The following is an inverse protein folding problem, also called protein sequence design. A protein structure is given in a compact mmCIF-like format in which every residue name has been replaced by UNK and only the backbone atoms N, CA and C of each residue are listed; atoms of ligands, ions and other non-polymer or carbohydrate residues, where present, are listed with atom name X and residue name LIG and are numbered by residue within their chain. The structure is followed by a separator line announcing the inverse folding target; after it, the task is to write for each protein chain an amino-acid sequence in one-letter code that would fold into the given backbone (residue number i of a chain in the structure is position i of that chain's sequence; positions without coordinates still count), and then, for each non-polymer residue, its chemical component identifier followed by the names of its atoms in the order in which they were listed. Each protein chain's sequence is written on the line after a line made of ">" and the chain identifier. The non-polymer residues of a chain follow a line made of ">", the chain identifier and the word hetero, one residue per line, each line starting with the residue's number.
data_IF_467122203730
#
_entry.id   IF_467122203730
#
_cell.length_a   1.000
_cell.length_b   1.000
_cell.length_c   1.000
_cell.angle_alpha   90.00
_cell.angle_beta   90.00
_cell.angle_gamma   90.00
#
_symmetry.space_group_name_H-M   'P 1'
#
loop_
_entity.id
_entity.type
_entity.pdbx_description
1 polymer ?
#
# COMPACT_ATOMS: atom_id res chain seq x y z
N UNK A 1 10.34 -3.40 36.04
CA UNK A 1 11.39 -3.07 34.64
C UNK A 1 10.21 -2.66 33.22
N UNK A 2 10.82 -1.62 32.84
CA UNK A 2 9.98 -0.97 31.08
C UNK A 2 10.83 -2.54 30.54
N UNK A 3 9.88 -2.87 29.74
CA UNK A 3 10.39 -3.97 28.46
C UNK A 3 10.90 -3.10 27.90
N UNK A 4 11.85 -3.05 26.79
CA UNK A 4 12.83 -2.60 25.82
C UNK A 4 11.68 -2.46 24.34
N UNK A 5 11.36 -1.80 23.89
CA UNK A 5 11.35 -1.55 22.76
C UNK A 5 11.68 -2.62 21.92
N UNK A 6 10.84 -3.22 20.94
CA UNK A 6 11.01 -3.86 20.10
C UNK A 6 11.27 -3.73 18.46
N UNK A 7 12.23 -3.16 17.77
CA UNK A 7 12.36 -3.42 16.99
C UNK A 7 11.89 -4.44 15.81
N UNK A 8 10.69 -4.17 14.63
CA UNK A 8 10.13 -5.65 13.79
C UNK A 8 10.88 -5.33 12.51
N UNK A 9 11.79 -4.50 12.21
CA UNK A 9 12.68 -4.85 10.65
C UNK A 9 11.99 -3.48 9.82
N UNK A 10 12.36 -3.58 9.09
CA UNK A 10 12.30 -2.54 7.80
C UNK A 10 10.43 -2.61 6.72
N UNK A 11 9.75 -2.36 6.52
CA UNK A 11 9.07 -2.78 5.26
C UNK A 11 9.07 -1.42 4.57
N UNK A 12 9.68 -2.44 2.99
CA UNK A 12 8.91 -1.55 1.56
C UNK A 12 7.36 -1.32 1.22
N UNK A 13 7.02 -0.02 0.72
CA UNK A 13 5.51 -0.12 0.65
C UNK A 13 5.30 -0.93 -0.65
N UNK A 14 5.91 -0.72 -1.87
CA UNK A 14 6.01 -1.33 -3.16
C UNK A 14 6.94 -0.64 -4.28
N UNK A 15 6.18 0.29 -4.92
CA UNK A 15 7.11 0.70 -5.92
C UNK A 15 8.01 2.09 -5.60
N UNK A 16 9.31 1.75 -5.90
CA UNK A 16 10.54 1.66 -6.38
C UNK A 16 11.16 2.24 -7.63
N UNK A 17 11.44 3.79 -7.48
CA UNK A 17 12.42 4.45 -8.89
C UNK A 17 13.45 3.65 -9.53
N UNK A 18 13.41 2.33 -10.07
CA UNK A 18 14.62 1.84 -10.48
C UNK A 18 13.82 1.01 -11.68
N UNK A 19 14.64 0.95 -13.13
CA UNK A 19 14.88 0.72 -13.60
C UNK A 19 13.95 -0.80 -14.20
N UNK A 20 14.08 -1.67 -13.02
CA UNK A 20 13.42 -3.14 -13.34
C UNK A 20 13.47 -3.94 -12.24
N UNK A 21 12.73 -4.70 -11.83
CA UNK A 21 13.14 -6.01 -10.77
C UNK A 21 14.05 -6.23 -10.15
N UNK A 22 15.06 -6.63 -11.46
CA UNK A 22 16.21 -7.16 -10.72
C UNK A 22 17.13 -6.38 -9.86
N UNK A 23 16.97 -5.50 -10.59
CA UNK A 23 17.90 -4.24 -10.13
C UNK A 23 17.23 -4.07 -8.48
N UNK A 24 16.17 -3.83 -8.18
CA UNK A 24 15.12 -3.69 -6.90
C UNK A 24 15.88 -4.51 -6.23
N UNK A 25 15.68 -6.20 -6.48
CA UNK A 25 15.95 -6.92 -5.89
C UNK A 25 17.44 -7.22 -5.39
N UNK A 26 18.78 -7.18 -5.88
CA UNK A 26 19.92 -6.81 -6.07
C UNK A 26 20.24 -5.67 -5.17
N UNK A 27 19.63 -4.61 -5.46
CA UNK A 27 20.23 -3.42 -4.47
C UNK A 27 18.91 -3.13 -3.19
N UNK A 28 17.96 -3.30 -2.79
CA UNK A 28 17.62 -3.53 -1.83
C UNK A 28 17.94 -4.92 -0.86
N UNK A 29 18.19 -6.21 -1.22
CA UNK A 29 18.64 -7.03 -0.31
C UNK A 29 20.08 -6.71 0.00
N UNK A 30 21.34 -6.41 -0.92
CA UNK A 30 22.93 -5.70 -0.42
C UNK A 30 22.53 -4.46 0.81
N UNK A 31 21.63 -3.37 0.40
CA UNK A 31 21.26 -2.51 1.48
C UNK A 31 20.99 -2.62 2.98
N UNK A 32 19.49 -3.71 2.53
CA UNK A 32 18.62 -3.94 3.60
C UNK A 32 18.30 -5.46 4.05
N UNK A 33 18.88 -5.90 3.03
CA UNK A 33 18.17 -7.72 3.08
C UNK A 33 18.24 -8.26 4.85
N UNK A 34 18.88 -7.76 6.08
CA UNK A 34 19.19 -7.94 7.34
C UNK A 34 17.77 -8.37 7.88
N UNK A 35 17.16 -7.20 7.44
CA UNK A 35 15.92 -6.10 8.01
C UNK A 35 14.70 -6.45 7.77
N UNK A 36 14.61 -7.59 6.53
CA UNK A 36 13.43 -7.44 5.95
C UNK A 36 13.24 -8.60 6.22
N UNK A 37 11.79 -8.76 5.89
CA UNK A 37 10.85 -9.72 6.04
C UNK A 37 10.12 -10.14 4.62
N UNK A 38 10.09 -9.59 4.22
CA UNK A 38 9.66 -9.51 2.23
C UNK A 38 10.00 -8.37 1.85
N UNK A 39 10.01 -8.41 0.29
CA UNK A 39 10.84 -7.81 -0.55
C UNK A 39 9.91 -7.63 -1.63
N UNK A 40 9.07 -6.19 -2.27
CA UNK A 40 8.76 -5.89 -3.28
C UNK A 40 9.65 -6.28 -4.76
N UNK A 41 8.57 -6.41 -5.74
CA UNK A 41 9.51 -6.11 -7.11
C UNK A 41 9.51 -4.42 -7.49
N UNK A 42 9.37 -3.84 -6.95
CA UNK A 42 9.68 -1.97 -6.93
C UNK A 42 8.43 -1.39 -8.16
N UNK A 43 7.34 -2.47 -8.28
CA UNK A 43 5.98 -2.41 -9.35
C UNK A 43 6.62 -1.55 -10.79
N UNK A 44 8.09 -1.35 -10.94
CA UNK A 44 8.97 -0.73 -12.17
C UNK A 44 8.01 -1.11 -13.20
N UNK A 45 8.78 -0.32 -14.25
CA UNK A 45 7.90 0.18 -15.96
C UNK A 45 6.16 0.54 -15.87
N UNK A 46 5.50 0.10 -16.74
CA UNK A 46 3.91 0.32 -16.45
C UNK A 46 3.29 0.79 -14.89
N UNK A 47 3.64 0.07 -13.78
CA UNK A 47 3.14 -0.19 -12.43
C UNK A 47 3.94 1.45 -11.76
N UNK A 48 4.99 1.77 -12.02
CA UNK A 48 5.31 2.91 -11.57
C UNK A 48 4.88 3.99 -10.76
N UNK A 49 3.85 4.12 -11.53
CA UNK A 49 2.47 4.98 -10.95
C UNK A 49 1.12 4.34 -9.84
N UNK A 50 1.55 3.55 -9.74
CA UNK A 50 0.25 2.81 -8.55
C UNK A 50 -0.50 2.43 -9.51
N UNK A 51 -1.86 2.86 -9.88
CA UNK A 51 -2.82 2.30 -10.17
C UNK A 51 -3.05 3.08 -11.74
N UNK A 52 -2.12 3.84 -12.28
CA UNK A 52 -2.54 4.77 -13.77
C UNK A 52 -2.36 3.33 -14.37
N UNK A 53 -2.08 2.17 -14.82
CA UNK A 53 -1.86 1.22 -15.73
C UNK A 53 -3.78 1.19 -16.12
N UNK A 54 -4.15 0.69 -15.17
CA UNK A 54 -5.54 -0.07 -14.72
C UNK A 54 -6.76 1.11 -15.75
N UNK A 55 -6.21 2.39 -15.41
CA UNK A 55 -7.12 3.41 -16.26
C UNK A 55 -6.88 2.85 -18.24
N UNK A 56 -5.83 2.63 -17.87
CA UNK A 56 -5.09 2.43 -19.74
C UNK A 56 -6.30 1.35 -20.14
N UNK A 57 -5.61 0.52 -19.02
CA UNK A 57 -6.75 -1.14 -19.46
C UNK A 57 -8.43 -1.03 -19.39
N UNK A 58 -8.90 0.35 -19.02
CA UNK A 58 -10.47 0.32 -18.39
C UNK A 58 -10.67 1.18 -19.82
N UNK A 59 -10.14 1.92 -20.72
CA UNK A 59 -10.10 3.13 -21.31
C UNK A 59 -9.97 2.37 -23.19
N UNK A 60 -9.54 1.08 -22.78
CA UNK A 60 -9.36 0.70 -24.33
C UNK A 60 -10.49 -0.99 -24.06
N UNK A 61 -11.17 -1.13 -22.59
CA UNK A 61 -12.19 -2.13 -22.86
C UNK A 61 -13.31 -1.94 -23.60
N UNK A 62 -13.40 -2.95 -24.29
CA UNK A 62 -14.81 -2.50 -25.13
C UNK A 62 -15.70 -2.68 -24.28
N UNK A 63 -16.37 -2.58 -23.30
CA UNK A 63 -17.39 -2.67 -22.26
C UNK A 63 -17.51 -0.86 -21.78
N UNK A 64 -16.19 -0.38 -21.69
CA UNK A 64 -16.54 0.94 -21.43
C UNK A 64 -16.59 2.09 -21.85
N UNK A 65 -16.56 3.02 -21.27
CA UNK A 65 -16.91 4.63 -22.15
C UNK A 65 -16.56 5.32 -21.43
N UNK A 66 -16.65 6.79 -21.79
CA UNK A 66 -16.62 8.24 -20.49
C UNK A 66 -17.76 8.01 -20.77
N UNK A 67 -17.86 8.52 -19.29
CA UNK A 67 -19.77 8.90 -18.19
C UNK A 67 -19.81 10.62 -18.86
N UNK A 68 -20.50 10.80 -20.34
CA UNK A 68 -20.48 12.48 -20.18
C UNK A 68 -21.76 13.07 -19.52
N UNK A 69 -22.35 12.20 -18.56
CA UNK A 69 -23.31 12.56 -17.79
C UNK A 69 -22.56 13.04 -15.88
N UNK A 70 -21.85 12.95 -15.78
CA UNK A 70 -21.01 13.73 -14.76
C UNK A 70 -20.03 14.28 -15.34
N UNK A 71 -19.70 15.41 -14.23
CA UNK A 71 -18.09 15.81 -14.13
C UNK A 71 -17.25 15.25 -14.27
N UNK A 72 -16.06 15.45 -15.06
CA UNK A 72 -14.41 15.01 -14.91
C UNK A 72 -14.12 15.07 -13.09
N UNK A 73 -13.87 14.36 -12.57
CA UNK A 73 -12.99 14.22 -11.45
C UNK A 73 -11.75 15.13 -11.21
N UNK A 74 -12.05 16.09 -10.41
CA UNK A 74 -10.82 17.26 -10.29
C UNK A 74 -9.82 16.69 -9.04
N UNK A 75 -8.54 16.18 -9.07
CA UNK A 75 -7.88 16.26 -7.69
C UNK A 75 -7.20 17.18 -7.38
N UNK A 76 -6.88 17.59 -5.99
CA UNK A 76 -6.04 18.52 -5.22
C UNK A 76 -5.52 18.38 -4.40
N UNK A 77 -4.30 19.03 -4.40
CA UNK A 77 -3.49 18.73 -3.09
C UNK A 77 -4.02 19.01 -1.47
N UNK A 78 -3.33 18.87 -0.23
CA UNK A 78 -3.89 19.13 0.60
C UNK A 78 -4.25 20.92 0.47
N UNK A 79 -2.73 21.54 -0.22
CA UNK A 79 -2.76 22.75 0.17
C UNK A 79 -4.20 23.61 -1.37
N UNK A 80 -4.87 22.93 -1.81
CA UNK A 80 -5.57 23.41 -2.61
C UNK A 80 -5.18 23.87 -4.12
N UNK A 81 -4.10 22.86 -4.28
CA UNK A 81 -3.76 23.04 -5.63
C UNK A 81 -4.20 21.84 -6.49
N UNK A 82 -4.62 22.20 -7.37
CA UNK A 82 -5.44 21.17 -8.67
C UNK A 82 -4.27 20.68 -9.38
N UNK A 83 -3.98 19.36 -9.31
CA UNK A 83 -3.21 18.74 -9.70
C UNK A 83 -3.83 18.01 -11.12
N UNK A 84 -4.82 17.86 -11.27
CA UNK A 84 -5.74 17.46 -12.55
C UNK A 84 -6.80 17.07 -12.73
N UNK A 85 -7.44 16.93 -13.83
CA UNK A 85 -8.88 16.73 -14.13
C UNK A 85 -9.06 15.13 -14.99
N UNK A 86 -10.14 14.64 -14.64
CA UNK A 86 -10.12 13.28 -15.65
C UNK A 86 -11.35 12.95 -16.03
N UNK A 87 -11.89 12.63 -16.81
CA UNK A 87 -13.24 12.27 -17.06
C UNK A 87 -13.54 10.69 -16.79
N UNK A 88 -14.76 10.57 -16.16
CA UNK A 88 -14.74 9.35 -15.46
C UNK A 88 -15.34 8.35 -16.58
N UNK A 89 -15.75 7.09 -15.94
CA UNK A 89 -16.11 6.04 -17.06
C UNK A 89 -17.23 5.57 -16.58
N UNK A 90 -17.72 4.39 -17.39
CA UNK A 90 -18.85 3.93 -16.95
C UNK A 90 -19.39 2.33 -17.82
N UNK A 91 -19.67 1.62 -17.63
CA UNK A 91 -20.23 0.75 -18.66
C UNK A 91 -21.21 1.31 -19.70
N UNK A 92 -20.51 0.79 -20.60
CA UNK A 92 -21.72 0.92 -22.38
C UNK A 92 -23.17 0.98 -22.18
N UNK A 93 -24.10 1.55 -22.97
CA UNK A 93 -25.38 1.04 -22.93
C UNK A 93 -25.79 -0.18 -23.28
N UNK A 94 -26.45 -1.06 -22.57
CA UNK A 94 -26.43 -2.50 -23.24
C UNK A 94 -25.52 -3.43 -22.81
N UNK A 95 -24.39 -3.38 -21.98
CA UNK A 95 -23.51 -4.28 -21.45
C UNK A 95 -24.22 -4.79 -20.36
N UNK A 96 -24.39 -6.21 -20.02
CA UNK A 96 -24.06 -6.42 -18.85
C UNK A 96 -23.29 -6.62 -17.77
N UNK A 97 -23.02 -5.92 -16.61
CA UNK A 97 -21.92 -6.17 -15.98
C UNK A 97 -20.83 -7.62 -15.58
N UNK A 98 -22.09 -8.04 -15.12
CA UNK A 98 -22.13 -9.44 -15.18
C UNK A 98 -21.10 -10.46 -15.47
N UNK A 99 -20.82 -9.74 -17.16
CA UNK A 99 -20.49 -10.74 -18.03
C UNK A 99 -18.92 -10.36 -18.06
N UNK A 100 -18.56 -8.95 -17.68
CA UNK A 100 -17.32 -8.59 -17.82
C UNK A 100 -15.97 -8.99 -16.97
N UNK A 101 -15.46 -8.84 -17.40
CA UNK A 101 -13.84 -9.53 -16.46
C UNK A 101 -12.75 -8.37 -17.57
N UNK A 102 -12.19 -7.68 -16.05
CA UNK A 102 -11.21 -6.69 -16.54
C UNK A 102 -9.40 -7.75 -16.04
N UNK A 103 -9.03 -7.94 -17.57
CA UNK A 103 -7.59 -8.20 -17.44
C UNK A 103 -6.09 -7.53 -16.45
N UNK A 104 -6.18 -7.25 -14.86
CA UNK A 104 -5.92 -6.73 -14.86
C UNK A 104 -4.46 -6.60 -14.35
N UNK A 105 -3.34 -7.69 -15.41
CA UNK A 105 -2.32 -7.87 -15.23
C UNK A 105 -1.77 -7.67 -14.06
N UNK A 106 -1.73 -7.59 -12.92
CA UNK A 106 -1.05 -8.30 -11.64
C UNK A 106 -0.32 -9.49 -11.67
N UNK A 107 -1.58 -10.75 -12.02
CA UNK A 107 -0.79 -11.95 -11.91
C UNK A 107 -0.13 -12.39 -13.09
N UNK A 108 0.41 -11.78 -14.08
CA UNK A 108 1.50 -12.17 -15.32
C UNK A 108 2.68 -10.95 -14.48
N UNK A 109 2.44 -10.02 -14.00
CA UNK A 109 3.51 -9.11 -13.38
C UNK A 109 4.45 -9.93 -11.91
N UNK A 110 3.09 -10.61 -11.39
CA UNK A 110 3.61 -11.37 -10.05
C UNK A 110 4.46 -12.44 -10.68
N UNK A 111 3.98 -13.06 -11.58
CA UNK A 111 4.94 -14.08 -12.16
C UNK A 111 6.41 -14.28 -12.66
N UNK A 112 6.28 -12.95 -13.61
CA UNK A 112 6.91 -13.10 -14.17
C UNK A 112 8.33 -11.98 -13.29
N UNK A 113 8.05 -11.48 -12.26
CA UNK A 113 8.52 -11.03 -10.97
C UNK A 113 9.00 -12.09 -10.20
N UNK A 114 8.51 -12.96 -9.83
CA UNK A 114 8.84 -14.47 -8.92
C UNK A 114 9.93 -15.02 -9.61
N UNK A 115 9.65 -15.05 -10.72
CA UNK A 115 10.81 -15.72 -11.40
C UNK A 115 12.30 -15.48 -11.43
N UNK A 116 12.43 -14.02 -11.12
CA UNK A 116 13.68 -13.21 -11.05
C UNK A 116 13.80 -13.65 -10.04
N UNK A 117 12.83 -12.93 -8.60
CA UNK A 117 13.23 -13.25 -7.06
C UNK A 117 13.71 -14.69 -6.78
N UNK A 118 12.88 -15.89 -7.21
CA UNK A 118 13.47 -16.87 -7.54
C UNK A 118 15.10 -17.20 -7.59
N UNK A 119 15.29 -17.16 -8.48
CA UNK A 119 16.80 -17.16 -9.52
C UNK A 119 17.95 -16.40 -8.16
N UNK A 120 17.82 -14.82 -8.14
CA UNK A 120 18.27 -13.80 -7.02
C UNK A 120 18.55 -14.80 -5.73
N UNK A 121 17.44 -15.91 -5.82
CA UNK A 121 17.41 -16.34 -4.32
C UNK A 121 18.65 -17.42 -4.01
N UNK A 122 18.45 -18.10 -5.35
CA UNK A 122 18.99 -19.46 -5.51
C UNK A 122 20.44 -18.45 -5.70
N UNK A 123 20.81 -17.32 -6.09
CA UNK A 123 21.89 -16.88 -6.24
C UNK A 123 22.67 -16.79 -4.90
N UNK A 124 21.68 -16.70 -3.92
CA UNK A 124 22.26 -15.83 -2.31
C UNK A 124 21.98 -14.07 -1.82
N UNK A 125 21.92 -13.71 -3.20
CA UNK A 125 21.48 -12.62 -3.77
C UNK A 125 20.32 -12.05 -2.56
N UNK A 126 18.93 -12.42 -2.79
CA UNK A 126 17.86 -12.51 -1.90
C UNK A 126 18.09 -13.57 -0.56
N UNK A 127 18.18 -13.02 1.24
CA UNK A 127 18.13 -13.90 1.87
C UNK A 127 17.31 -14.78 2.20
N UNK A 128 17.26 -16.23 1.94
CA UNK A 128 16.24 -17.19 2.01
C UNK A 128 15.12 -17.45 2.77
N UNK A 129 15.02 -15.92 3.77
CA UNK A 129 13.81 -16.40 4.83
C UNK A 129 13.25 -15.10 4.33
N UNK A 130 13.59 -14.24 3.34
CA UNK A 130 12.80 -13.33 2.93
C UNK A 130 11.68 -13.48 1.91
N UNK A 131 10.44 -13.25 2.25
CA UNK A 131 9.05 -13.47 0.81
C UNK A 131 9.16 -12.53 -0.33
N UNK A 132 8.54 -12.87 -0.95
CA UNK A 132 7.89 -11.97 -2.38
C UNK A 132 7.00 -11.43 -1.90
N UNK A 133 6.96 -10.04 -1.86
CA UNK A 133 5.69 -9.40 -1.83
C UNK A 133 4.65 -8.97 -3.24
N UNK A 134 3.63 -9.32 -3.18
CA UNK A 134 2.87 -9.10 -3.99
C UNK A 134 1.70 -7.34 -3.48
N UNK A 135 2.07 -6.01 -4.21
CA UNK A 135 0.79 -5.23 -3.41
C UNK A 135 -0.10 -5.51 -4.60
N UNK A 136 -1.66 -5.47 -4.49
CA UNK A 136 -3.06 -5.35 -5.23
C UNK A 136 -3.46 -4.14 -4.75
N UNK A 137 -3.84 -3.46 -5.48
CA UNK A 137 -5.24 -2.16 -4.94
C UNK A 137 -6.50 -2.64 -4.23
N UNK A 138 -7.23 -2.15 -3.75
CA UNK A 138 -8.84 -2.71 -3.28
C UNK A 138 -9.75 -2.53 -5.03
N UNK A 139 -10.39 -2.72 -4.86
CA UNK A 139 -11.69 -2.15 -6.08
C UNK A 139 -11.83 -0.47 -5.73
N UNK A 140 -12.10 -0.15 -4.73
CA UNK A 140 -12.10 1.08 -4.44
C UNK A 140 -11.07 2.08 -4.88
N UNK A 141 -9.58 1.59 -5.17
CA UNK A 141 -8.83 2.36 -5.89
C UNK A 141 -9.11 2.91 -7.51
N UNK A 142 -9.38 1.60 -8.12
CA UNK A 142 -10.04 2.47 -9.43
C UNK A 142 -10.94 2.78 -9.80
N UNK A 143 -12.21 2.13 -8.53
CA UNK A 143 -13.35 2.84 -8.75
C UNK A 143 -13.38 4.75 -8.80
N UNK A 144 -13.09 5.02 -7.62
CA UNK A 144 -12.68 6.41 -7.05
C UNK A 144 -11.83 7.29 -8.11
N UNK A 145 -11.16 6.36 -8.84
CA UNK A 145 -10.20 7.60 -9.52
C UNK A 145 -10.62 7.44 -11.11
N UNK A 146 -11.26 6.33 -11.41
CA UNK A 146 -11.61 6.44 -12.91
C UNK A 146 -13.83 6.10 -13.56
N UNK A 147 -13.67 5.91 -12.33
CA UNK A 147 -15.58 4.92 -12.81
C UNK A 147 -16.31 6.12 -12.14
N UNK A 148 -17.43 6.69 -12.39
CA UNK A 148 -18.73 7.35 -12.08
C UNK A 148 -19.29 6.94 -10.87
N UNK A 149 -19.55 7.23 -10.30
CA UNK A 149 -19.98 6.88 -9.27
C UNK A 149 -21.24 6.37 -9.21
N UNK A 150 -22.23 6.71 -9.96
CA UNK A 150 -23.88 5.87 -10.84
C UNK A 150 -23.00 4.59 -10.65
N UNK A 151 -21.67 4.01 -11.56
CA UNK A 151 -21.38 3.09 -11.80
C UNK A 151 -20.80 1.77 -10.75
N UNK A 152 -20.50 2.69 -9.94
CA UNK A 152 -19.85 1.91 -8.33
C UNK A 152 -20.07 0.36 -7.99
N UNK A 153 -21.13 0.66 -7.82
CA UNK A 153 -21.98 -0.76 -7.07
C UNK A 153 -21.31 -2.23 -8.22
N UNK A 154 -22.03 -1.68 -9.35
CA UNK A 154 -21.71 -2.96 -10.49
C UNK A 154 -20.37 -2.94 -10.56
N UNK A 155 -19.48 -1.91 -10.92
CA UNK A 155 -17.79 -1.69 -11.21
C UNK A 155 -17.15 -2.45 -9.93
N UNK A 156 -17.21 -2.18 -9.07
CA UNK A 156 -16.70 -2.73 -7.75
C UNK A 156 -16.69 -4.27 -7.42
N UNK A 157 -18.13 -4.46 -8.12
CA UNK A 157 -18.41 -6.16 -8.11
C UNK A 157 -17.40 -7.31 -9.30
N UNK A 158 -17.44 -6.77 -10.52
CA UNK A 158 -16.53 -6.64 -11.09
C UNK A 158 -15.20 -7.04 -11.45
N UNK A 159 -15.08 -6.04 -10.52
CA UNK A 159 -13.66 -5.71 -11.00
C UNK A 159 -12.79 -6.33 -9.25
N UNK A 160 -13.46 -6.60 -8.44
CA UNK A 160 -13.39 -7.61 -7.09
C UNK A 160 -13.16 -8.98 -7.79
N UNK A 161 -14.17 -9.37 -8.40
CA UNK A 161 -13.96 -10.67 -9.14
C UNK A 161 -12.83 -11.10 -10.06
N UNK A 162 -12.49 -9.67 -10.97
CA UNK A 162 -11.70 -9.90 -11.76
C UNK A 162 -9.98 -9.55 -10.93
N UNK A 163 -9.95 -9.04 -9.63
CA UNK A 163 -8.95 -8.60 -8.89
C UNK A 163 -8.62 -10.19 -8.18
N UNK A 164 -9.56 -11.21 -7.67
CA UNK A 164 -9.75 -12.37 -6.85
C UNK A 164 -9.15 -13.56 -8.01
N UNK A 165 -9.74 -13.13 -9.17
CA UNK A 165 -9.33 -13.87 -10.25
C UNK A 165 -7.66 -13.73 -10.42
N UNK A 166 -7.23 -12.88 -10.42
CA UNK A 166 -5.57 -12.37 -10.82
C UNK A 166 -4.67 -13.11 -9.54
N UNK A 167 -5.48 -12.81 -7.98
CA UNK A 167 -5.14 -13.48 -7.16
C UNK A 167 -4.67 -15.08 -6.80
N UNK A 168 -5.90 -16.02 -7.48
CA UNK A 168 -6.07 -17.27 -7.69
C UNK A 168 -4.96 -17.82 -8.49
N UNK A 169 -4.40 -17.33 -10.01
CA UNK A 169 -3.19 -17.26 -10.60
C UNK A 169 -2.29 -17.14 -9.79
N UNK A 170 -1.82 -15.69 -8.78
CA UNK A 170 -0.99 -15.32 -8.41
C UNK A 170 -0.36 -16.64 -7.54
N UNK A 171 -1.37 -17.16 -6.81
CA UNK A 171 -1.49 -18.28 -5.55
C UNK A 171 -1.30 -19.83 -6.18
N UNK A 172 -1.47 -19.65 -7.11
CA UNK A 172 -1.41 -21.23 -8.43
C UNK A 172 0.04 -21.27 -8.50
N UNK A 173 0.22 -19.80 -9.03
CA UNK A 173 1.97 -19.99 -9.73
C UNK A 173 3.39 -19.94 -9.05
N UNK A 174 2.68 -19.19 -7.13
CA UNK A 174 4.03 -18.96 -6.48
C UNK A 174 3.58 -20.01 -5.42
N UNK A 175 4.86 -20.63 -4.27
CA UNK A 175 4.63 -21.10 -3.24
C UNK A 175 4.45 -20.54 -2.28
N UNK A 176 3.36 -20.64 -1.56
CA UNK A 176 2.49 -19.94 -0.57
C UNK A 176 3.90 -19.35 0.94
N UNK A 177 4.88 -20.24 1.09
CA UNK A 177 5.87 -20.00 1.66
C UNK A 177 6.56 -18.65 1.95
N UNK A 178 6.55 -18.90 0.39
CA UNK A 178 7.61 -17.41 -0.72
C UNK A 178 6.72 -15.78 -0.52
N UNK A 179 5.27 -16.09 -0.47
CA UNK A 179 4.78 -15.26 -0.93
C UNK A 179 3.70 -14.54 0.45
N UNK A 180 3.91 -13.00 0.38
CA UNK A 180 3.56 -11.97 0.93
C UNK A 180 2.60 -11.26 0.15
N UNK A 181 1.54 -11.39 0.08
CA UNK A 181 -0.26 -10.27 -0.30
C UNK A 181 -0.20 -9.14 0.25
N UNK A 182 -0.21 -7.68 0.07
CA UNK A 182 -0.40 -6.62 0.47
C UNK A 182 -1.86 -6.02 0.16
N UNK A 183 -2.50 -5.75 0.18
CA UNK A 183 -3.66 -4.49 0.05
C UNK A 183 -3.13 -2.94 0.27
N UNK A 184 -3.22 -2.18 -1.11
CA UNK A 184 -3.40 -0.73 -0.54
C UNK A 184 -4.53 -0.12 -0.64
N UNK A 185 -4.55 0.19 0.61
CA UNK A 185 -5.98 1.32 1.32
C UNK A 185 -5.53 2.65 1.08
N UNK A 186 -5.74 3.13 -0.04
CA UNK A 186 -5.26 4.55 -0.28
C UNK A 186 -7.20 5.56 -0.27
N UNK A 187 -7.47 4.92 -1.01
CA UNK A 187 -9.24 5.66 -1.38
C UNK A 187 -9.80 5.37 -0.24
N UNK A 188 -9.72 4.36 0.32
CA UNK A 188 -10.57 4.30 1.56
C UNK A 188 -10.31 5.27 2.58
N UNK A 189 -9.44 5.28 3.12
CA UNK A 189 -8.40 6.10 3.77
C UNK A 189 -9.11 7.89 3.31
N UNK A 190 -9.08 7.91 2.11
CA UNK A 190 -9.35 9.15 1.38
C UNK A 190 -10.88 9.82 1.47
N UNK A 191 -11.54 8.38 1.20
CA UNK A 191 -13.53 8.66 1.65
C UNK A 191 -13.43 9.19 3.01
N UNK A 192 -13.04 8.00 4.13
CA UNK A 192 -12.91 8.56 5.35
C UNK A 192 -12.59 9.97 5.97
N UNK A 193 -11.35 10.55 5.42
CA UNK A 193 -11.27 11.88 5.25
C UNK A 193 -11.88 12.68 4.29
N UNK A 194 -13.29 12.20 3.90
CA UNK A 194 -14.35 12.84 2.93
C UNK A 194 -13.49 13.73 1.94
N UNK A 195 -12.72 13.25 1.28
CA UNK A 195 -11.96 14.05 -0.04
C UNK A 195 -12.27 13.92 -1.14
N UNK A 196 -13.09 12.84 -1.32
CA UNK A 196 -14.12 12.74 -2.80
C UNK A 196 -15.31 13.18 -2.78
N UNK A 197 -16.37 13.97 -3.60
CA UNK A 197 -17.34 14.53 -3.62
C UNK A 197 -18.44 13.81 -3.28
N UNK A 198 -18.23 12.46 -3.66
CA UNK A 198 -18.87 11.48 -3.43
C UNK A 198 -19.27 10.48 -2.44
N UNK A 199 -19.46 10.23 -1.22
CA UNK A 199 -19.59 9.21 -0.19
C UNK A 199 -20.74 8.98 0.14
N UNK A 200 -20.65 7.37 0.19
CA UNK A 200 -22.17 6.70 0.86
C UNK A 200 -22.21 6.89 2.38
N UNK A 201 -23.48 7.17 2.82
CA UNK A 201 -23.67 6.74 3.76
C UNK A 201 -23.17 5.92 5.01
N UNK A 202 -23.40 4.45 4.56
CA UNK A 202 -23.00 3.67 5.07
C UNK A 202 -21.74 2.90 4.47
N UNK A 203 -20.59 3.70 4.01
CA UNK A 203 -19.50 3.85 3.54
C UNK A 203 -18.52 3.11 4.16
N UNK A 204 -18.23 2.92 5.69
CA UNK A 204 -17.54 2.40 6.54
C UNK A 204 -17.87 0.78 6.44
N UNK A 205 -19.47 0.34 6.53
CA UNK A 205 -19.54 -1.21 6.35
C UNK A 205 -19.00 -1.28 5.14
N UNK A 206 -19.54 -0.75 3.90
CA UNK A 206 -19.11 -1.33 2.59
C UNK A 206 -17.55 -1.44 2.58
N UNK A 207 -16.30 -0.53 2.72
CA UNK A 207 -15.07 -0.40 3.53
C UNK A 207 -14.50 -1.86 4.30
N UNK A 208 -15.30 -2.00 5.55
CA UNK A 208 -14.71 -2.88 5.66
C UNK A 208 -15.00 -4.38 5.25
N UNK A 209 -16.48 -4.47 5.00
CA UNK A 209 -16.72 -5.86 4.41
C UNK A 209 -16.11 -5.88 3.06
N UNK A 210 -15.23 -5.32 1.92
CA UNK A 210 -14.45 -5.25 1.07
C UNK A 210 -12.93 -5.54 1.61
N UNK A 211 -12.71 -5.07 2.72
CA UNK A 211 -10.86 -5.23 2.78
C UNK A 211 -11.27 -6.81 3.30
N UNK A 212 -12.47 -6.97 4.37
CA UNK A 212 -12.19 -8.33 4.93
C UNK A 212 -12.33 -9.49 3.64
N UNK A 213 -13.52 -9.45 2.79
CA UNK A 213 -13.70 -10.11 1.57
C UNK A 213 -12.01 -10.56 0.85
N UNK A 214 -11.49 -9.59 0.34
CA UNK A 214 -10.20 -9.64 -0.25
C UNK A 214 -9.18 -10.35 1.14
N UNK A 215 -8.71 -9.62 2.58
CA UNK A 215 -8.12 -10.26 3.23
C UNK A 215 -8.43 -12.23 3.14
N UNK A 216 -9.81 -12.42 3.20
CA UNK A 216 -10.32 -13.76 3.43
C UNK A 216 -9.97 -14.77 2.03
N UNK A 217 -10.15 -13.75 0.86
CA UNK A 217 -9.27 -14.79 -0.47
C UNK A 217 -7.76 -14.86 -0.54
N UNK A 218 -6.81 -14.91 0.47
CA UNK A 218 -5.45 -14.93 0.91
C UNK A 218 -5.51 -16.09 2.40
N UNK A 219 -4.77 -17.34 1.42
CA UNK A 219 -4.71 -18.35 2.50
C UNK A 219 -4.54 -18.12 3.66
N UNK A 220 -3.85 -18.82 4.58
CA UNK A 220 -3.19 -18.61 5.75
C UNK A 220 -1.68 -19.14 5.66
N UNK A 221 -1.13 -19.62 4.70
CA UNK A 221 0.23 -19.96 4.54
C UNK A 221 0.77 -19.06 4.41
N UNK A 222 0.17 -17.94 3.06
CA UNK A 222 0.25 -16.52 2.92
C UNK A 222 0.34 -16.02 3.83
N UNK A 223 1.62 -14.52 3.78
CA UNK A 223 1.54 -13.25 4.58
C UNK A 223 0.21 -12.00 4.11
N UNK A 224 -0.14 -11.72 4.82
CA UNK A 224 -1.39 -10.73 4.31
C UNK A 224 -0.96 -9.61 5.33
N UNK A 225 -0.93 -8.06 4.25
CA UNK A 225 -0.99 -7.00 5.11
C UNK A 225 -1.58 -6.48 4.27
N UNK A 226 -1.56 -4.98 4.99
CA UNK A 226 -2.53 -4.09 4.22
C UNK A 226 -1.84 -2.37 4.66
N UNK A 227 -1.53 -1.47 3.69
CA UNK A 227 -0.82 -0.53 3.50
C UNK A 227 -1.93 0.78 3.41
N UNK A 228 -2.27 1.38 4.51
CA UNK A 228 -2.94 2.62 4.90
C UNK A 228 -2.21 3.79 3.70
N UNK A 229 -2.45 4.58 2.87
CA UNK A 229 -2.03 6.23 2.54
C UNK A 229 -3.32 6.94 2.41
N UNK A 230 -2.69 8.41 2.67
CA UNK A 230 -3.22 9.63 2.43
C UNK A 230 -3.20 9.88 1.05
N UNK A 231 -2.87 9.46 0.02
CA UNK A 231 -2.47 9.73 -1.61
C UNK A 231 -1.58 10.10 -1.47
N UNK A 232 -0.47 9.73 -2.19
CA UNK A 232 1.24 10.71 -2.45
C UNK A 232 1.12 10.79 -4.06
N UNK A 233 0.96 11.38 -5.25
CA UNK A 233 0.55 12.05 -6.02
C UNK A 233 1.90 12.51 -5.78
N UNK A 234 2.88 12.55 -7.38
CA UNK A 234 4.26 13.62 -6.97
C UNK A 234 4.86 13.69 -5.62
N UNK A 235 5.00 12.86 -4.53
CA UNK A 235 5.79 12.36 -3.40
C UNK A 235 5.20 13.63 -2.39
N UNK A 236 3.76 13.72 -2.43
CA UNK A 236 3.22 14.52 -1.20
C UNK A 236 1.52 14.12 -1.55
N UNK A 237 0.84 14.08 -0.28
CA UNK A 237 -0.36 13.66 0.22
C UNK A 237 -0.90 14.97 -0.27
N UNK A 238 -2.03 13.81 -0.64
CA UNK A 238 -3.75 14.23 -1.16
C UNK A 238 -4.05 15.08 0.31
N UNK A 239 -3.73 14.63 1.24
CA UNK A 239 -4.59 15.16 2.80
C UNK A 239 -3.67 15.27 3.75
N UNK A 240 -3.74 16.46 4.40
CA UNK A 240 -3.08 16.62 5.45
C UNK A 240 -3.85 15.93 6.70
N UNK A 241 -3.43 14.83 7.34
CA UNK A 241 -4.43 14.29 8.66
C UNK A 241 -4.52 15.26 9.74
N UNK A 242 -5.57 15.71 10.59
CA UNK A 242 -5.09 16.38 11.71
C UNK A 242 -4.06 15.47 13.05
N UNK A 243 -4.43 13.63 12.80
CA UNK A 243 -3.95 13.05 13.70
C UNK A 243 -3.83 11.54 13.14
N UNK A 244 -3.42 10.61 13.14
CA UNK A 244 -3.62 9.16 13.32
C UNK A 244 -5.12 8.35 13.42
N UNK A 245 -5.72 8.86 13.87
CA UNK A 245 -7.38 8.57 14.46
C UNK A 245 -7.62 8.06 13.35
N UNK A 246 -8.20 8.83 12.41
CA UNK A 246 -8.78 7.67 11.06
C UNK A 246 -7.84 6.55 10.39
N UNK A 247 -6.46 6.39 10.69
CA UNK A 247 -5.75 5.59 10.31
C UNK A 247 -6.05 4.14 11.58
N UNK A 248 -6.13 4.86 12.63
CA UNK A 248 -6.08 3.48 13.82
C UNK A 248 -7.66 3.24 13.85
N UNK A 249 -8.81 4.03 13.30
CA UNK A 249 -10.28 3.23 13.05
C UNK A 249 -10.25 2.27 11.89
N UNK A 250 -9.43 2.71 10.93
CA UNK A 250 -9.21 1.61 9.73
C UNK A 250 -8.19 0.52 10.17
N UNK A 251 -7.74 0.70 10.71
CA UNK A 251 -6.54 -0.50 11.49
C UNK A 251 -6.95 -1.43 12.12
N UNK A 252 -8.04 -0.62 13.61
CA UNK A 252 -8.66 -1.21 14.30
C UNK A 252 -10.13 -2.07 13.22
N UNK A 253 -11.14 -1.78 12.30
CA UNK A 253 -11.86 -2.38 11.08
C UNK A 253 -11.21 -3.12 10.67
N UNK A 254 -10.11 -2.98 9.68
CA UNK A 254 -9.37 -4.67 9.61
C UNK A 254 -9.43 -6.14 9.76
N UNK A 255 -8.90 -5.63 11.26
CA UNK A 255 -8.26 -6.65 12.26
C UNK A 255 -9.55 -6.91 12.73
N UNK A 256 -10.62 -6.33 13.20
CA UNK A 256 -11.59 -6.73 13.74
C UNK A 256 -12.81 -7.83 12.85
N UNK A 257 -12.78 -7.30 11.37
CA UNK A 257 -13.80 -7.90 10.20
C UNK A 257 -12.53 -9.08 9.66
N UNK A 258 -12.10 -9.24 9.43
CA UNK A 258 -10.37 -9.96 8.48
C UNK A 258 -11.00 -11.01 9.66
N UNK A 259 -11.73 -12.31 9.36
CA UNK A 259 -11.03 -14.12 10.14
C UNK A 259 -10.36 -14.26 10.09
N UNK A 260 -8.98 -13.97 9.33
CA UNK A 260 -7.64 -14.89 9.17
C UNK A 260 -6.51 -14.10 9.60
N UNK A 261 -5.44 -14.34 10.36
CA UNK A 261 -4.20 -13.41 10.95
C UNK A 261 -3.83 -12.31 9.85
N UNK A 262 -4.23 -11.29 9.93
CA UNK A 262 -3.27 -9.97 9.42
C UNK A 262 -2.07 -9.90 9.91
N UNK A 263 -0.94 -10.20 9.18
CA UNK A 263 0.58 -10.00 9.90
C UNK A 263 1.04 -8.91 10.49
N UNK A 264 0.85 -8.15 9.32
CA UNK A 264 1.51 -6.07 9.54
C UNK A 264 0.31 -5.42 8.50
N UNK A 265 0.24 -4.29 9.50
CA UNK A 265 -0.33 -2.85 8.93
C UNK A 265 0.99 -2.20 8.59
N UNK A 266 0.85 -1.58 7.46
CA UNK A 266 1.83 -0.07 7.02
C UNK A 266 0.91 1.16 7.19
N UNK A 267 1.59 2.10 8.18
CA UNK A 267 0.68 3.38 8.10
C UNK A 267 1.70 4.71 8.08
N UNK A 268 1.28 5.66 7.04
CA UNK A 268 1.88 6.66 6.75
C UNK A 268 2.08 7.87 8.20
N UNK A 269 3.65 8.37 7.99
CA UNK A 269 3.36 9.27 9.19
C UNK A 269 3.90 10.89 7.86
N UNK A 270 3.05 11.87 7.85
CA UNK A 270 3.71 13.16 7.15
C UNK A 270 5.10 13.62 7.74
N UNK A 271 5.87 14.23 6.75
CA UNK A 271 7.22 14.65 7.10
C UNK A 271 6.80 15.81 8.20
N UNK A 272 6.44 16.62 8.34
CA UNK A 272 5.97 17.73 9.63
C UNK A 272 5.26 17.12 10.69
N UNK A 273 5.27 16.06 10.97
CA UNK A 273 4.63 15.76 11.80
C UNK A 273 5.24 14.56 13.38
N UNK A 274 6.09 15.47 14.13
CA UNK A 274 6.85 15.33 14.41
C UNK A 274 6.12 15.67 16.22
N UNK A 275 5.12 15.59 15.96
CA UNK A 275 4.31 15.91 17.44
C UNK A 275 3.85 14.78 18.18
N UNK A 276 3.21 14.73 19.72
CA UNK A 276 2.58 14.14 20.11
C UNK A 276 0.94 13.15 19.77
N UNK A 277 0.44 15.11 19.57
CA UNK A 277 -0.71 14.78 19.17
C UNK A 277 -1.06 14.01 17.97
N UNK A 278 -0.21 14.11 17.05
CA UNK A 278 -0.34 12.96 16.00
C UNK A 278 -0.29 11.45 16.42
N UNK A 279 0.64 10.97 17.45
CA UNK A 279 0.64 9.27 17.49
C UNK A 279 -0.58 9.53 18.64
N UNK A 280 -1.02 10.23 19.42
CA UNK A 280 -1.89 9.76 20.76
C UNK A 280 -2.84 8.77 20.35
N UNK A 281 -3.51 8.88 19.30
CA UNK A 281 -4.48 7.94 18.58
C UNK A 281 -4.28 6.63 18.98
N UNK A 282 -2.62 6.05 18.32
CA UNK A 282 -2.60 5.02 18.47
C UNK A 282 -2.44 4.24 19.97
N UNK A 283 -2.53 4.59 20.68
CA UNK A 283 -2.95 4.11 21.96
C UNK A 283 -4.64 3.38 22.07
N UNK A 284 -5.19 3.47 21.31
CA UNK A 284 -6.66 2.92 20.70
C UNK A 284 -6.27 1.82 19.93
N UNK A 285 -5.49 1.73 19.16
CA UNK A 285 -5.09 0.42 18.18
C UNK A 285 -5.10 -0.86 19.47
N UNK A 286 -6.18 -1.55 18.98
CA UNK A 286 -6.23 -3.05 20.44
C UNK A 286 -5.90 -4.09 19.51
N UNK A 287 -5.32 -4.11 18.09
CA UNK A 287 -5.09 -5.53 17.54
C UNK A 287 -3.28 -6.30 18.14
N UNK A 288 -2.60 -6.90 18.02
CA UNK A 288 -1.70 -7.48 18.21
C UNK A 288 -0.98 -7.80 17.04
N UNK A 289 -1.28 -7.16 15.81
CA UNK A 289 -0.60 -7.29 15.02
C UNK A 289 0.29 -6.55 14.48
N UNK A 290 1.67 -6.69 14.02
CA UNK A 290 2.73 -5.74 13.12
C UNK A 290 2.33 -4.88 13.01
N UNK A 291 2.85 -3.79 13.35
CA UNK A 291 2.90 -2.31 12.60
C UNK A 291 4.03 -1.54 12.21
N UNK A 292 4.09 -0.80 11.10
CA UNK A 292 5.14 -0.21 10.08
C UNK A 292 4.80 0.90 10.07
N UNK A 293 5.51 1.76 10.52
CA UNK A 293 5.46 3.26 10.31
C UNK A 293 6.32 3.77 9.26
N UNK A 294 5.41 4.65 8.61
CA UNK A 294 6.51 5.54 7.63
C UNK A 294 6.52 6.55 8.28
N UNK A 295 8.32 6.32 8.86
CA UNK A 295 8.85 7.41 9.47
C UNK A 295 9.97 7.95 9.16
N UNK A 296 10.64 7.32 7.97
CA UNK A 296 11.55 7.99 7.24
C UNK A 296 11.82 8.65 6.51
N UNK A 297 12.27 9.91 5.99
CA UNK A 297 11.64 10.56 4.95
C UNK A 297 13.11 11.07 3.89
N UNK A 298 13.01 11.53 2.66
CA UNK A 298 14.08 11.21 2.08
C UNK A 298 14.92 13.05 2.96
N UNK A 299 16.46 13.30 2.90
CA UNK A 299 16.83 14.31 3.37
C UNK A 299 16.73 14.97 4.90
N UNK A 300 15.75 13.81 5.78
CA UNK A 300 15.47 14.25 6.86
C UNK A 300 15.66 13.79 8.34
N UNK A 301 17.28 12.75 8.42
CA UNK A 301 17.65 12.32 9.47
C UNK A 301 17.31 12.73 10.97
N UNK A 302 17.32 14.07 11.33
CA UNK A 302 17.08 14.87 12.67
C UNK A 302 14.99 14.21 12.70
N UNK A 303 14.53 14.81 11.77
CA UNK A 303 12.87 14.43 11.98
C UNK A 303 12.66 12.77 11.76
N UNK A 304 13.68 12.36 10.89
CA UNK A 304 13.03 10.66 11.53
C UNK A 304 13.44 10.39 12.34
N UNK A 305 14.43 10.67 13.39
CA UNK A 305 15.02 10.50 14.78
C UNK A 305 13.97 10.93 15.76
N UNK A 306 13.27 11.80 15.51
CA UNK A 306 12.42 12.80 16.20
C UNK A 306 11.04 11.84 16.34
N UNK A 307 10.88 11.38 14.78
CA UNK A 307 9.49 10.53 14.60
C UNK A 307 9.72 9.42 15.56
N UNK A 308 10.56 8.46 15.15
CA UNK A 308 10.51 7.82 16.17
C UNK A 308 10.86 7.43 17.49
N UNK A 309 10.90 8.22 18.53
CA UNK A 309 11.31 9.00 19.40
C UNK A 309 9.69 9.23 19.82
N UNK A 310 9.10 9.74 19.21
CA UNK A 310 7.66 9.97 19.72
C UNK A 310 6.80 8.91 19.33
N UNK A 311 6.80 8.58 18.64
CA UNK A 311 6.28 6.78 18.05
C UNK A 311 6.58 5.55 19.03
N UNK A 312 7.88 5.84 19.65
CA UNK A 312 8.01 4.46 21.38
C UNK A 312 7.53 4.92 22.30
N UNK A 313 6.76 6.14 22.26
CA UNK A 313 5.83 7.01 23.58
C UNK A 313 4.97 6.24 23.54
N UNK A 314 4.14 5.64 22.18
CA UNK A 314 2.83 5.46 22.12
C UNK A 314 3.08 3.63 21.77
N UNK A 315 3.77 3.17 21.06
CA UNK A 315 3.87 1.92 20.48
C UNK A 315 5.11 1.22 20.55
N UNK A 316 5.07 0.17 21.57
CA UNK A 316 6.63 -0.59 22.27
C UNK A 316 7.03 -1.25 20.75
N UNK A 317 6.71 -2.44 19.93
CA UNK A 317 6.74 -2.92 19.01
C UNK A 317 6.09 -2.79 18.23
N UNK A 318 7.57 -2.47 16.80
CA UNK A 318 6.81 -1.94 15.38
C UNK A 318 8.29 -1.49 14.58
N UNK A 319 7.94 -1.77 13.41
CA UNK A 319 9.59 -1.73 12.23
C UNK A 319 9.29 -0.29 11.59
N UNK A 320 10.15 0.14 10.96
CA UNK A 320 9.63 1.35 10.31
C UNK A 320 9.63 0.89 8.76
N UNK A 321 9.45 2.55 7.88
CA UNK A 321 8.98 2.67 6.46
C UNK A 321 9.20 4.02 5.82
N UNK A 322 9.45 4.06 4.61
CA UNK A 322 8.34 5.53 4.20
C UNK A 322 7.10 5.67 4.38
N UNK A 323 6.58 6.81 3.97
CA UNK A 323 4.91 7.12 4.29
C UNK A 323 4.38 5.83 2.87
N UNK A 324 5.03 6.30 1.98
CA UNK A 324 4.27 5.51 0.75
C UNK A 324 5.52 4.97 0.07
N UNK A 325 5.34 4.23 -1.65
CA UNK A 325 6.24 3.85 -2.19
C UNK A 325 7.16 4.96 -3.21
N UNK A 326 8.08 4.68 -3.11
CA UNK A 326 8.87 5.46 -4.31
C UNK A 326 8.69 5.46 -5.43
N UNK A 327 7.98 4.63 -6.22
CA UNK A 327 7.89 4.63 -7.79
C UNK A 327 7.72 5.97 -7.86
N UNK A 328 7.09 7.36 -7.52
CA UNK A 328 7.23 8.31 -8.03
C UNK A 328 8.35 9.68 -7.97
N UNK A 329 9.44 8.68 -6.81
CA UNK A 329 10.52 9.77 -6.51
C UNK A 329 11.16 10.28 -7.49
N UNK A 330 12.27 11.23 -7.29
CA UNK A 330 13.29 10.88 -8.26
C UNK A 330 14.04 9.69 -8.11
N UNK A 331 14.81 9.13 -8.76
CA UNK A 331 15.43 8.03 -8.71
C UNK A 331 17.03 8.28 -7.68
N UNK A 332 17.13 9.61 -7.86
CA UNK A 332 18.46 9.57 -7.30
C UNK A 332 18.30 9.76 -5.67
N UNK A 333 17.47 9.69 -5.20
CA UNK A 333 17.15 9.63 -3.89
C UNK A 333 16.96 8.49 -3.35
N UNK A 334 16.82 7.21 -4.38
CA UNK A 334 17.06 5.73 -3.64
C UNK A 334 18.07 5.65 -2.65
N UNK A 335 19.24 6.03 -3.35
CA UNK A 335 20.66 5.31 -2.00
C UNK A 335 20.79 6.27 -1.03
N UNK A 336 20.00 7.30 -0.96
CA UNK A 336 19.91 8.37 0.74
C UNK A 336 18.53 7.77 1.45
N UNK A 337 17.54 7.16 0.20
CA UNK A 337 16.75 6.48 1.32
C UNK A 337 16.98 4.79 1.89
N UNK A 338 17.69 4.35 0.98
CA UNK A 338 18.50 3.41 1.83
C UNK A 338 18.67 3.41 2.53
N UNK A 339 19.91 4.64 2.77
CA UNK A 339 21.01 4.66 4.22
C UNK A 339 20.39 5.24 5.17
N UNK A 340 19.08 5.97 4.95
CA UNK A 340 18.47 6.41 5.76
C UNK A 340 17.53 4.93 6.68
N UNK A 341 16.73 4.00 6.32
CA UNK A 341 16.45 3.73 6.90
C UNK A 341 17.22 2.43 7.31
N UNK A 342 18.69 1.75 7.06
CA UNK A 342 19.67 1.37 7.06
C UNK A 342 20.25 2.31 8.52
N UNK A 343 20.49 3.66 9.16
CA UNK A 343 20.62 3.78 9.90
C UNK A 343 20.20 3.56 11.22
N UNK A 344 18.98 4.13 10.92
CA UNK A 344 17.65 4.24 11.42
C UNK A 344 17.55 3.01 12.27
N UNK A 345 17.40 1.63 11.62
CA UNK A 345 17.35 -0.29 11.87
C UNK A 345 18.83 -0.32 12.92
N UNK A 346 19.74 0.30 12.51
CA UNK A 346 21.18 0.50 13.44
C UNK A 346 21.02 0.32 14.46
N UNK A 347 20.61 1.93 14.78
CA UNK A 347 20.21 2.80 16.03
C UNK A 347 19.16 2.02 17.27
N UNK A 348 18.09 1.33 16.06
CA UNK A 348 16.72 0.94 16.99
C UNK A 348 17.29 -0.40 17.42
N UNK A 349 18.19 -1.25 16.93
CA UNK A 349 18.78 -2.60 17.29
C UNK A 349 19.75 -2.17 18.48
N UNK A 350 20.64 -1.53 18.88
CA UNK A 350 21.57 -0.92 19.99
C UNK A 350 20.61 -0.48 20.68
N UNK A 351 19.90 0.07 20.93
CA UNK A 351 19.13 0.59 21.88
C UNK A 351 18.24 -0.58 22.70
N UNK A 352 18.48 -1.54 22.14
CA UNK A 352 17.81 -2.83 22.48
C UNK A 352 19.07 -3.74 23.64
N UNK A 353 20.31 -3.67 23.55
CA UNK A 353 21.29 -4.48 23.68
C UNK A 353 21.83 -4.03 24.94
N UNK A 354 21.77 -2.36 25.44
CA UNK A 354 21.73 -1.76 26.27
C UNK A 354 20.95 -1.87 27.11
#
# INVERSE_FOLDING_TARGET
>A
MKQANRFSGIHLVGSIAMDNCEQVFREISLALGPYLEHIPDGETGERARWIYFQRTMLMEHPAMEIDPTVPELSLYQWDGKLLRSLPLLRFKAGVNPDEVEFATGYDRAAAYSYGVFKRLREEGVIPTAVRFQVCLPTPMASACMYVSHKAHDAYLRVYQSSLVNALHSILDSIPHEDLCIQYDVCQEVLVFENYFPHRPPDYKEQIFAELAALGEAVPEGVRLGYHLCYGTPYDEHLVMPRDAGILVELMNGIVNNVRRQVDFLHIPVPKTRTDPAYFAPLQQFAGNTKVYFGLIHHDDEAGDRQRIEVAQRYVRDFGISTECGWGRADPKRVPGLLASHRKAAEALQVARSG
#
